data_IF_593535231208
#
_entry.id   IF_593535231208
#
_cell.length_a   1.000
_cell.length_b   1.000
_cell.length_c   1.000
_cell.angle_alpha   90.00
_cell.angle_beta   90.00
_cell.angle_gamma   90.00
#
_symmetry.space_group_name_H-M   'P 1'
#
loop_
_entity.id
_entity.type
_entity.pdbx_description
1 polymer ?
#
# COMPACT_ATOMS: atom_id res chain seq x y z
N UNK A 1 -26.49 -17.79 33.78
CA UNK A 1 -27.12 -16.52 33.41
C UNK A 1 -25.30 -16.10 33.02
N UNK A 2 -24.97 -15.48 31.52
CA UNK A 2 -24.40 -15.10 30.75
C UNK A 2 -22.49 -15.31 31.19
N UNK A 3 -22.08 -15.20 29.79
CA UNK A 3 -20.61 -15.62 29.07
C UNK A 3 -19.65 -14.97 29.78
N UNK A 4 -18.39 -15.40 30.11
CA UNK A 4 -16.93 -15.07 30.04
C UNK A 4 -16.33 -14.73 28.27
N UNK A 5 -16.28 -13.35 27.94
CA UNK A 5 -15.63 -12.99 26.65
C UNK A 5 -13.79 -13.41 26.60
N UNK A 6 -13.87 -14.05 25.59
CA UNK A 6 -12.80 -14.59 25.14
C UNK A 6 -11.81 -13.09 24.46
N UNK A 7 -10.09 -13.93 25.43
CA UNK A 7 -9.15 -12.99 25.03
C UNK A 7 -8.98 -12.70 24.04
N UNK A 8 -8.83 -11.69 22.85
CA UNK A 8 -7.62 -11.16 22.29
C UNK A 8 -7.95 -9.45 22.26
N UNK A 9 -6.94 -9.01 21.91
CA UNK A 9 -5.70 -8.66 21.78
C UNK A 9 -5.00 -7.61 22.62
N UNK A 10 -3.47 -7.55 22.70
CA UNK A 10 -2.80 -6.66 23.30
C UNK A 10 -2.48 -5.54 22.22
N UNK A 11 -2.48 -4.33 22.78
CA UNK A 11 -1.94 -3.29 22.74
C UNK A 11 -2.15 -2.41 21.09
N UNK A 12 -3.33 -1.26 21.30
CA UNK A 12 -3.74 -0.34 20.34
C UNK A 12 -1.40 -0.14 21.00
N UNK A 13 -1.18 -0.42 19.74
CA UNK A 13 0.21 0.63 19.70
C UNK A 13 -0.40 1.74 18.65
N UNK A 14 0.17 2.72 19.14
CA UNK A 14 0.38 4.21 18.40
C UNK A 14 1.65 3.67 17.38
N UNK A 15 1.52 2.42 16.39
CA UNK A 15 1.93 2.76 15.34
C UNK A 15 1.49 3.44 14.25
N UNK A 16 2.43 4.57 13.58
CA UNK A 16 2.28 5.39 12.68
C UNK A 16 0.85 4.65 11.87
N UNK A 17 -0.23 4.89 11.69
CA UNK A 17 -0.61 3.80 10.64
C UNK A 17 -0.27 4.03 9.03
N UNK A 18 0.31 2.99 8.54
CA UNK A 18 0.71 2.87 7.06
C UNK A 18 -0.25 3.65 6.54
N UNK A 19 0.77 4.78 5.80
CA UNK A 19 0.01 5.84 4.73
C UNK A 19 -0.63 5.23 3.58
N UNK A 20 -0.28 3.49 3.17
CA UNK A 20 -0.62 2.85 2.28
C UNK A 20 -0.79 1.41 2.66
N UNK A 21 -1.86 1.25 3.14
CA UNK A 21 -2.50 -0.19 3.32
C UNK A 21 -2.48 -1.25 2.53
N UNK A 22 -2.10 -2.58 2.49
CA UNK A 22 -2.08 -3.34 1.74
C UNK A 22 -3.26 -3.36 0.72
N UNK A 23 -2.87 -3.57 -0.65
CA UNK A 23 -3.68 -4.20 -1.79
C UNK A 23 -4.54 -2.23 -2.28
N UNK A 24 -3.79 -1.35 -1.46
CA UNK A 24 -4.12 -0.35 -2.46
C UNK A 24 -3.43 -0.18 -3.46
N UNK A 25 -3.93 0.70 -4.25
CA UNK A 25 -3.39 0.98 -5.55
C UNK A 25 -2.80 2.21 -5.54
N UNK A 26 -1.56 1.98 -5.88
CA UNK A 26 -0.25 3.28 -5.83
C UNK A 26 0.04 3.36 -7.17
N UNK A 27 1.12 4.27 -7.68
CA UNK A 27 1.71 5.21 -8.81
C UNK A 27 2.86 5.23 -8.09
N UNK A 28 3.97 4.20 -8.79
CA UNK A 28 5.55 4.68 -8.34
C UNK A 28 6.31 5.73 -9.32
N UNK A 29 6.88 6.39 -8.29
CA UNK A 29 7.87 7.31 -9.56
C UNK A 29 9.30 6.63 -10.31
N UNK A 30 9.23 6.58 -11.39
CA UNK A 30 10.72 6.16 -11.93
C UNK A 30 11.53 6.96 -11.98
N UNK A 31 12.82 6.66 -11.18
CA UNK A 31 14.04 7.69 -11.06
C UNK A 31 14.64 7.67 -12.21
N UNK A 32 14.27 7.12 -13.55
CA UNK A 32 14.98 6.96 -14.81
C UNK A 32 14.24 8.57 -15.17
N UNK A 33 12.67 8.48 -15.11
CA UNK A 33 12.42 9.38 -15.92
C UNK A 33 11.60 10.64 -15.36
N UNK A 34 11.77 10.30 -14.76
CA UNK A 34 10.78 11.37 -13.45
C UNK A 34 9.28 11.31 -13.21
N UNK A 35 8.52 10.30 -14.24
CA UNK A 35 7.23 10.07 -14.70
C UNK A 35 7.11 9.03 -13.22
N UNK A 36 5.65 8.88 -13.15
CA UNK A 36 4.94 8.23 -12.02
C UNK A 36 4.30 7.41 -13.10
N UNK A 37 4.43 5.65 -12.73
CA UNK A 37 4.20 4.77 -13.79
C UNK A 37 2.40 4.04 -12.53
N UNK A 38 1.55 4.57 -12.91
CA UNK A 38 0.23 4.09 -12.58
C UNK A 38 0.28 2.09 -12.60
N UNK A 39 -0.99 2.06 -12.30
CA UNK A 39 -1.16 0.06 -11.88
C UNK A 39 -0.24 -0.59 -11.44
N UNK A 40 -0.12 -0.42 -10.43
CA UNK A 40 0.51 -1.15 -8.99
C UNK A 40 -0.20 -1.01 -7.69
N UNK A 41 0.27 -2.07 -6.95
CA UNK A 41 -0.82 -1.87 -5.68
C UNK A 41 -0.16 -2.26 -4.56
N UNK A 42 -0.03 -1.80 -3.16
CA UNK A 42 0.81 -2.47 -2.37
C UNK A 42 0.74 -3.65 -2.31
N UNK A 43 1.52 -5.05 -2.28
CA UNK A 43 1.17 -6.00 -1.64
C UNK A 43 2.15 -6.10 -0.50
N UNK A 44 3.19 -5.33 0.15
CA UNK A 44 3.55 -5.56 1.79
C UNK A 44 4.08 -4.50 1.95
N UNK A 45 3.95 -3.88 3.07
CA UNK A 45 4.73 -3.23 3.85
C UNK A 45 5.48 -3.09 4.80
N UNK A 46 6.55 -2.90 5.06
CA UNK A 46 7.46 -2.92 6.22
C UNK A 46 8.42 -1.61 7.09
N UNK A 47 8.71 -1.58 7.83
CA UNK A 47 9.74 -0.54 8.28
C UNK A 47 10.98 -0.58 7.54
N UNK A 48 11.52 -1.45 6.54
CA UNK A 48 12.45 -1.28 5.10
C UNK A 48 11.50 -0.35 4.14
N UNK A 49 10.22 -0.12 3.68
CA UNK A 49 9.83 0.23 3.17
C UNK A 49 8.32 0.01 2.42
N UNK A 50 8.08 0.07 0.96
CA UNK A 50 6.61 -0.54 0.29
C UNK A 50 7.51 -1.82 -0.68
N UNK A 51 6.59 -2.92 -0.78
CA UNK A 51 6.30 -3.73 -1.50
C UNK A 51 4.91 -3.44 -2.68
N UNK A 52 5.57 -3.65 -4.03
CA UNK A 52 4.63 -3.18 -4.85
C UNK A 52 4.58 -4.36 -5.79
N UNK A 53 3.25 -4.94 -6.34
CA UNK A 53 2.92 -5.65 -7.35
C UNK A 53 2.61 -4.77 -8.00
N UNK A 54 2.88 -4.90 -9.72
CA UNK A 54 2.49 -4.46 -10.86
C UNK A 54 1.30 -5.17 -11.44
N UNK A 55 0.45 -4.30 -10.95
CA UNK A 55 -0.97 -5.03 -11.99
C UNK A 55 -0.87 -5.37 -13.38
N UNK A 56 0.11 -4.72 -14.42
CA UNK A 56 0.12 -5.46 -15.91
C UNK A 56 0.89 -6.44 -16.20
N UNK A 57 1.59 -6.88 -15.22
CA UNK A 57 2.49 -8.11 -15.13
C UNK A 57 2.25 -9.72 -14.30
N UNK A 58 1.13 -8.95 -12.85
CA UNK A 58 1.35 -9.55 -11.52
C UNK A 58 2.45 -9.84 -10.89
N UNK A 59 3.88 -9.13 -11.79
CA UNK A 59 4.95 -9.55 -10.82
C UNK A 59 4.88 -8.67 -9.90
N UNK A 60 5.81 -9.38 -8.41
CA UNK A 60 5.62 -8.16 -7.54
C UNK A 60 7.38 -7.70 -7.55
N UNK A 61 7.70 -6.77 -7.40
CA UNK A 61 8.87 -5.67 -7.38
C UNK A 61 9.84 -6.39 -6.59
N UNK A 62 10.99 -6.53 -6.88
CA UNK A 62 11.90 -7.18 -5.82
C UNK A 62 12.49 -5.76 -5.36
N UNK A 63 12.46 -4.63 -5.54
CA UNK A 63 12.74 -3.55 -4.96
C UNK A 63 12.17 -3.11 -3.78
N UNK A 64 12.29 -2.21 -2.68
CA UNK A 64 11.39 -1.44 -2.23
C UNK A 64 11.21 -0.19 -2.32
N UNK A 65 9.96 0.56 -1.91
CA UNK A 65 10.08 1.46 -2.33
C UNK A 65 9.67 2.58 -1.16
N UNK A 66 10.39 3.41 -0.95
CA UNK A 66 10.54 4.49 0.13
C UNK A 66 9.14 5.44 -0.02
N UNK A 67 8.16 6.20 0.78
CA UNK A 67 7.23 6.86 0.82
C UNK A 67 7.23 7.71 -0.19
N UNK A 68 7.95 8.74 0.00
CA UNK A 68 8.50 9.83 -1.59
C UNK A 68 8.24 9.50 -2.85
N UNK A 69 8.78 8.31 -2.90
CA UNK A 69 8.48 7.35 -4.30
C UNK A 69 7.23 6.76 -4.62
N UNK A 70 6.32 6.60 -3.46
CA UNK A 70 5.14 6.62 -3.86
C UNK A 70 4.09 7.74 -3.67
N UNK A 71 2.89 7.34 -4.65
CA UNK A 71 1.56 8.03 -4.19
C UNK A 71 0.67 7.24 -4.27
N UNK A 72 -0.55 7.51 -3.72
CA UNK A 72 -1.76 6.82 -3.95
C UNK A 72 -2.28 7.70 -5.60
N UNK A 73 -2.88 6.37 -5.78
CA UNK A 73 -3.83 6.09 -7.05
C UNK A 73 -5.24 6.75 -6.61
N UNK A 74 -5.12 8.47 -6.98
CA UNK A 74 -6.19 9.31 -6.65
C UNK A 74 -6.66 8.23 -7.75
N UNK A 75 -8.06 7.53 -7.33
CA UNK A 75 -9.11 6.99 -8.20
C UNK A 75 -9.93 8.42 -8.63
N UNK A 76 -9.77 8.56 -9.49
CA UNK A 76 -10.17 9.48 -10.38
C UNK A 76 -11.86 8.54 -10.51
N UNK A 77 -13.15 9.38 -9.64
CA UNK A 77 -13.88 8.79 -9.91
C UNK A 77 -14.51 8.68 -11.48
N UNK A 78 -14.01 8.62 -12.15
CA UNK A 78 -14.44 8.64 -13.63
C UNK A 78 -16.10 7.99 -13.72
N UNK A 79 -16.27 9.39 -13.12
CA UNK A 79 -17.79 9.15 -14.04
C UNK A 79 -18.37 8.98 -15.27
N UNK A 80 -18.18 8.59 -15.92
CA UNK A 80 -19.06 7.74 -17.29
C UNK A 80 -19.77 9.18 -17.73
N UNK A 81 -19.79 9.46 -19.01
CA UNK A 81 -20.87 9.56 -19.98
C UNK A 81 -21.61 8.65 -20.53
#
# INVERSE_FOLDING_TARGET
MTTITTTQDPTTSTMTAPLFPVGTRVEVRRRFDQHWAKGFEVADHDESGYRVRRLSDGELLPVSFDEPSLRKERKKSTWWY
#
